data_IF_723633351393
#
_entry.id   IF_723633351393
#
_cell.length_a   1.000
_cell.length_b   1.000
_cell.length_c   1.000
_cell.angle_alpha   90.00
_cell.angle_beta   90.00
_cell.angle_gamma   90.00
#
_symmetry.space_group_name_H-M   'P 1'
#
loop_
_entity.id
_entity.type
_entity.pdbx_description
1 polymer ?
#
# COMPACT_ATOMS: atom_id res chain seq x y z
N UNK A 1 6.01 15.70 7.71
CA UNK A 1 5.95 14.84 6.54
C UNK A 1 5.47 15.69 5.35
N UNK A 2 5.97 15.71 4.07
CA UNK A 2 5.98 16.32 2.82
C UNK A 2 6.10 15.12 1.90
N UNK A 3 5.68 14.91 0.45
CA UNK A 3 5.49 14.00 -0.25
C UNK A 3 4.99 14.46 -1.91
N UNK A 4 5.69 15.50 -2.46
CA UNK A 4 4.77 15.72 -3.72
C UNK A 4 4.31 15.41 -5.10
N UNK A 5 4.99 13.80 -4.99
CA UNK A 5 5.21 13.08 -6.18
C UNK A 5 6.24 11.99 -6.22
N UNK A 6 6.68 11.18 -5.91
CA UNK A 6 7.30 9.86 -5.75
C UNK A 6 6.76 8.37 -6.21
N UNK A 7 7.84 7.87 -6.79
CA UNK A 7 8.12 6.47 -6.77
C UNK A 7 8.54 6.01 -5.39
N UNK A 8 8.09 5.13 -4.69
CA UNK A 8 8.38 4.62 -3.09
C UNK A 8 8.53 2.60 -3.32
N UNK A 9 9.54 1.95 -2.82
CA UNK A 9 9.70 0.78 -3.05
C UNK A 9 8.18 0.26 -1.62
N UNK A 10 7.90 -0.64 -2.28
CA UNK A 10 7.23 -1.43 -0.92
C UNK A 10 7.44 -2.79 -0.73
N UNK A 11 7.29 -3.37 0.04
CA UNK A 11 7.96 -5.10 0.48
C UNK A 11 6.71 -5.49 1.60
N UNK A 12 7.34 -6.66 2.24
CA UNK A 12 6.12 -7.56 2.63
C UNK A 12 5.17 -8.26 1.98
N UNK A 13 5.09 -8.39 0.57
CA UNK A 13 4.03 -8.86 0.01
C UNK A 13 3.85 -10.21 0.09
N UNK A 14 2.54 -10.53 0.68
CA UNK A 14 2.08 -11.88 0.27
C UNK A 14 1.19 -12.28 -1.14
N UNK A 15 1.78 -13.02 -2.14
CA UNK A 15 1.32 -13.13 -3.11
C UNK A 15 0.48 -14.19 -3.70
N UNK A 16 -0.05 -14.84 -2.26
CA UNK A 16 -1.03 -16.00 -2.27
C UNK A 16 -2.27 -15.34 -1.59
N UNK A 17 -2.31 -14.21 -0.91
CA UNK A 17 -3.61 -13.43 -0.46
C UNK A 17 -3.88 -12.42 -1.31
N UNK A 18 -5.22 -13.17 -1.12
CA UNK A 18 -6.54 -12.57 -2.55
C UNK A 18 -5.87 -11.17 -3.30
N UNK A 19 -6.06 -10.03 -1.76
CA UNK A 19 -5.62 -8.88 -2.49
C UNK A 19 -4.65 -8.34 -3.14
N UNK A 20 -3.16 -8.99 -2.96
CA UNK A 20 -2.01 -9.39 -3.36
C UNK A 20 -1.73 -10.47 -3.96
N UNK A 21 -2.52 -11.03 -5.05
CA UNK A 21 -2.23 -12.25 -5.28
C UNK A 21 -1.53 -12.06 -7.00
N UNK A 22 -0.59 -12.18 -7.39
CA UNK A 22 0.34 -11.87 -8.99
C UNK A 22 1.27 -11.10 -8.75
N UNK A 23 1.19 -10.38 -7.32
CA UNK A 23 2.85 -9.57 -6.83
C UNK A 23 4.09 -10.76 -6.40
N UNK A 24 5.21 -10.51 -6.80
CA UNK A 24 6.67 -10.51 -6.09
C UNK A 24 6.21 -10.03 -4.60
N UNK A 25 7.62 -10.46 -3.51
CA UNK A 25 7.76 -9.95 -2.48
C UNK A 25 7.48 -8.18 -2.07
N UNK A 26 8.14 -7.53 -3.34
CA UNK A 26 8.31 -6.43 -3.46
C UNK A 26 7.55 -5.70 -4.82
N UNK A 27 6.82 -4.72 -4.46
CA UNK A 27 6.51 -3.94 -5.55
C UNK A 27 6.76 -2.04 -5.35
N UNK A 28 6.03 -1.77 -5.99
CA UNK A 28 6.20 -0.17 -6.55
C UNK A 28 5.36 0.81 -5.97
N UNK A 29 4.80 1.98 -5.71
CA UNK A 29 3.71 2.69 -5.62
C UNK A 29 3.98 4.40 -6.07
N UNK A 30 3.05 4.94 -6.44
CA UNK A 30 3.47 6.08 -6.68
C UNK A 30 2.47 6.98 -5.87
N UNK A 31 2.96 7.68 -4.92
CA UNK A 31 2.69 8.66 -3.77
C UNK A 31 2.55 10.22 -4.08
N UNK A 32 1.57 10.66 -3.98
CA UNK A 32 1.02 12.24 -3.95
C UNK A 32 0.30 12.56 -3.16
N UNK A 33 0.90 13.27 -1.95
CA UNK A 33 0.27 14.41 -1.00
C UNK A 33 -1.01 13.11 -0.11
N UNK A 34 -0.33 12.04 -0.24
CA UNK A 34 -1.74 10.72 0.49
C UNK A 34 -1.13 10.49 1.73
N UNK A 35 -2.08 9.66 2.76
CA UNK A 35 -1.70 9.58 4.41
C UNK A 35 -0.86 8.55 4.07
N UNK A 36 0.02 8.89 5.28
CA UNK A 36 0.85 7.19 5.79
C UNK A 36 0.14 6.98 6.98
N UNK A 37 -0.24 5.65 6.92
CA UNK A 37 -0.95 4.73 7.98
C UNK A 37 -0.27 4.64 9.45
N UNK A 38 -0.85 4.20 10.57
CA UNK A 38 -0.28 3.47 11.65
C UNK A 38 -1.80 2.69 11.79
N UNK A 39 -1.07 1.64 12.45
CA UNK A 39 -2.33 0.59 12.97
C UNK A 39 -2.13 0.12 14.01
N UNK A 40 -3.08 0.70 14.73
CA UNK A 40 -3.45 0.80 16.13
C UNK A 40 -4.43 -0.23 16.49
N UNK A 41 -4.37 -1.15 17.55
CA UNK A 41 -4.98 -1.63 18.19
C UNK A 41 -5.55 -3.10 17.47
N UNK A 42 -6.84 -3.87 17.26
CA UNK A 42 -7.12 -5.32 16.78
C UNK A 42 -7.42 -5.21 16.03
N UNK A 43 -7.55 -6.03 14.95
CA UNK A 43 -8.11 -5.98 13.91
C UNK A 43 -7.89 -6.09 12.14
N UNK A 44 -7.06 -4.72 11.96
CA UNK A 44 -6.75 -4.16 10.74
C UNK A 44 -5.34 -5.45 10.87
N UNK A 45 -5.25 -5.60 9.07
CA UNK A 45 -3.97 -6.15 8.93
C UNK A 45 -3.32 -5.66 7.90
N UNK A 46 -1.66 -5.06 7.75
CA UNK A 46 -0.96 -5.28 6.60
C UNK A 46 -1.04 -6.01 5.81
N UNK A 47 -1.07 -5.14 4.40
CA UNK A 47 -0.19 -6.60 3.27
C UNK A 47 0.37 -6.35 2.29
N UNK A 48 1.11 -4.46 2.83
CA UNK A 48 2.41 -4.19 2.11
C UNK A 48 2.71 -3.14 2.97
N UNK A 49 4.13 -3.09 3.04
CA UNK A 49 4.48 -1.83 3.81
C UNK A 49 5.85 -1.37 3.20
N UNK A 50 6.13 -0.11 3.60
CA UNK A 50 7.06 0.69 3.23
C UNK A 50 8.26 -0.06 4.02
N UNK A 51 9.67 -0.12 3.20
CA UNK A 51 11.01 -0.76 4.06
C UNK A 51 11.17 -0.32 5.21
N UNK A 52 12.01 -0.83 6.25
CA UNK A 52 12.37 -0.46 7.82
C UNK A 52 12.97 0.65 7.58
N UNK A 53 14.31 0.38 6.48
CA UNK A 53 15.27 1.82 6.25
C UNK A 53 14.55 2.91 5.48
N UNK A 54 15.03 3.69 5.65
CA UNK A 54 14.49 5.12 4.77
C UNK A 54 15.15 4.88 3.81
N UNK A 55 16.49 5.14 3.84
CA UNK A 55 16.99 5.04 2.02
C UNK A 55 17.06 4.07 1.72
N UNK A 56 16.25 3.49 1.43
CA UNK A 56 15.28 2.12 0.90
C UNK A 56 14.26 2.64 0.02
N UNK A 57 13.19 3.38 0.82
CA UNK A 57 12.42 4.01 0.39
C UNK A 57 11.99 4.55 -0.95
N UNK A 58 12.78 5.66 -1.13
CA UNK A 58 12.72 6.34 -2.13
C UNK A 58 13.62 5.51 -3.55
N UNK A 59 12.80 5.38 -4.70
CA UNK A 59 13.29 5.01 -6.19
C UNK A 59 13.73 6.18 -6.99
N UNK A 60 12.43 6.76 -6.77
CA UNK A 60 12.70 8.29 -7.66
C UNK A 60 11.40 9.20 -6.71
N UNK A 61 12.42 10.30 -6.94
CA UNK A 61 11.55 11.75 -6.48
C UNK A 61 12.30 12.07 -5.03
N UNK A 62 11.44 12.67 -4.20
CA UNK A 62 11.69 13.33 -2.77
C UNK A 62 10.98 13.11 -2.10
N UNK A 63 11.85 12.83 -0.48
CA UNK A 63 10.11 12.95 0.66
C UNK A 63 11.06 14.07 1.56
N UNK A 64 10.21 14.39 2.43
CA UNK A 64 10.58 15.16 3.15
C UNK A 64 9.77 14.55 4.76
N UNK A 65 10.46 13.43 5.36
CA UNK A 65 10.21 12.73 6.55
C UNK A 65 11.05 13.19 7.84
N UNK A 66 10.93 14.36 8.39
CA UNK A 66 11.72 14.31 9.76
C UNK A 66 11.50 13.38 10.75
N UNK A 67 10.01 13.14 10.93
CA UNK A 67 9.44 12.71 11.91
C UNK A 67 9.75 10.87 11.80
N UNK A 68 9.93 10.59 10.44
CA UNK A 68 10.42 9.20 10.35
C UNK A 68 9.34 8.53 10.22
N UNK A 69 8.33 8.84 10.20
CA UNK A 69 6.74 8.31 9.75
C UNK A 69 6.67 7.28 8.49
N UNK A 70 7.37 7.44 7.76
CA UNK A 70 7.65 6.36 6.34
C UNK A 70 7.91 4.98 6.66
N UNK A 71 9.18 5.08 7.53
CA UNK A 71 9.86 3.86 7.63
C UNK A 71 9.37 2.80 8.39
N UNK A 72 8.58 1.39 7.94
CA UNK A 72 7.79 0.44 8.30
C UNK A 72 6.53 0.50 8.45
N UNK A 73 5.89 1.91 7.78
CA UNK A 73 4.59 2.04 7.67
C UNK A 73 3.31 0.85 6.88
N UNK A 74 2.80 1.31 7.28
CA UNK A 74 1.64 -0.17 6.56
C UNK A 74 1.07 0.63 4.55
N UNK A 75 1.42 0.30 3.54
CA UNK A 75 0.84 0.72 2.39
C UNK A 75 -0.62 0.10 2.32
N UNK A 76 -0.79 -0.52 2.39
CA UNK A 76 -2.09 -1.32 1.82
C UNK A 76 -2.90 -2.31 3.46
N UNK A 77 -3.57 -1.78 3.89
CA UNK A 77 -4.18 -2.74 4.89
C UNK A 77 -5.75 -2.61 4.99
N UNK A 78 -5.75 -4.34 5.16
CA UNK A 78 -7.53 -4.98 5.14
C UNK A 78 -7.97 -4.70 6.55
N UNK A 79 -9.31 -4.33 6.41
CA UNK A 79 -9.78 -3.89 7.92
C UNK A 79 -11.11 -5.11 7.73
N UNK A 80 -11.23 -6.10 9.02
CA UNK A 80 -12.89 -6.86 8.56
C UNK A 80 -13.91 -6.04 9.46
N UNK A 81 -14.76 -6.58 8.36
CA UNK A 81 -16.00 -6.17 9.23
C UNK A 81 -17.31 -7.12 8.87
N UNK A 82 -17.88 -6.93 9.73
CA UNK A 82 -19.83 -7.88 9.91
C UNK A 82 -19.76 -8.60 8.66
N UNK A 83 -20.13 -7.60 7.73
CA UNK A 83 -20.38 -8.35 6.20
C UNK A 83 -19.37 -7.83 5.18
N UNK A 84 -18.11 -7.82 5.62
CA UNK A 84 -17.37 -7.95 4.50
C UNK A 84 -15.94 -7.38 5.21
N UNK A 85 -15.05 -6.41 4.42
CA UNK A 85 -13.99 -5.71 4.71
C UNK A 85 -14.11 -4.79 4.00
N UNK A 86 -12.82 -3.69 4.98
CA UNK A 86 -12.31 -2.70 3.53
C UNK A 86 -11.04 -2.65 3.59
N UNK A 87 -10.36 -2.60 2.76
CA UNK A 87 -9.57 -1.97 1.49
C UNK A 87 -8.72 -0.75 1.72
N UNK A 88 -7.76 -0.31 2.33
CA UNK A 88 -7.48 0.37 2.59
C UNK A 88 -6.02 0.64 1.79
N UNK A 89 -5.55 1.61 0.89
CA UNK A 89 -4.39 2.15 0.51
C UNK A 89 -3.96 3.41 0.58
N UNK A 90 -2.71 3.30 0.95
CA UNK A 90 -1.98 4.97 1.47
C UNK A 90 -1.23 5.62 0.41
N UNK A 91 -1.94 5.10 -0.84
CA UNK A 91 -1.06 5.42 -2.15
C UNK A 91 -2.59 5.95 -3.24
N UNK A 92 -2.00 6.60 -4.10
CA UNK A 92 -3.28 6.63 -5.40
C UNK A 92 -2.93 5.60 -6.68
N UNK A 93 -3.59 4.53 -6.44
CA UNK A 93 -3.92 2.99 -6.92
C UNK A 93 -3.82 3.54 -8.65
N UNK A 94 -4.70 4.44 -8.64
CA UNK A 94 -5.28 4.26 -10.37
C UNK A 94 -4.96 6.14 -10.48
N UNK A 95 -3.57 6.53 -10.01
CA UNK A 95 -3.61 8.08 -10.28
C UNK A 95 -3.19 8.42 -11.73
N UNK A 96 -4.15 8.97 -11.87
CA UNK A 96 -4.32 9.46 -13.60
C UNK A 96 -4.33 8.21 -14.84
N UNK A 97 -4.98 6.92 -14.20
CA UNK A 97 -4.06 5.76 -15.42
C UNK A 97 -3.17 5.44 -15.54
N UNK A 98 -1.96 5.82 -15.03
CA UNK A 98 -0.63 5.78 -15.27
C UNK A 98 0.15 4.61 -14.45
N UNK A 99 -0.13 4.62 -12.87
CA UNK A 99 0.64 3.13 -12.28
C UNK A 99 -0.02 1.84 -12.52
N UNK A 100 0.65 1.36 -13.61
CA UNK A 100 0.20 -0.25 -13.96
C UNK A 100 0.37 -0.70 -12.92
N UNK A 101 1.20 -0.77 -12.15
CA UNK A 101 1.57 -1.69 -10.99
C UNK A 101 0.78 -1.58 -9.70
N UNK A 102 -0.03 -0.97 -9.84
CA UNK A 102 -0.65 -0.37 -8.39
C UNK A 102 -2.28 -1.28 -8.84
N UNK A 103 -2.18 -1.05 -10.36
CA UNK A 103 -3.67 -1.87 -10.85
C UNK A 103 -4.08 -2.92 -10.36
N UNK A 104 -3.29 -3.83 -10.00
CA UNK A 104 -4.07 -5.16 -9.32
C UNK A 104 -4.45 -5.30 -8.05
N UNK A 105 -3.87 -4.23 -7.37
CA UNK A 105 -4.96 -4.47 -6.15
C UNK A 105 -6.26 -3.70 -6.04
N UNK A 106 -6.50 -2.87 -7.05
CA UNK A 106 -8.16 -2.33 -7.04
C UNK A 106 -8.70 -3.58 -8.08
N UNK A 107 -8.33 -4.15 -9.28
CA UNK A 107 -9.18 -5.39 -9.79
C UNK A 107 -9.04 -6.27 -8.71
N UNK A 108 -8.05 -7.04 -8.07
CA UNK A 108 -8.13 -7.89 -7.04
C UNK A 108 -9.12 -7.34 -6.09
N UNK A 109 -9.17 -6.25 -5.51
CA UNK A 109 -10.00 -5.96 -4.51
C UNK A 109 -11.52 -6.34 -4.87
N UNK A 110 -11.80 -5.73 -6.41
CA UNK A 110 -13.06 -6.23 -7.04
C UNK A 110 -13.83 -7.65 -7.04
N UNK A 111 -12.73 -7.99 -7.54
CA UNK A 111 -12.66 -9.43 -7.78
C UNK A 111 -12.54 -10.33 -6.30
N UNK A 112 -12.56 -10.06 -5.85
CA UNK A 112 -12.37 -10.78 -3.94
C UNK A 112 -13.75 -10.53 -3.48
N UNK A 113 -14.14 -9.50 -3.76
CA UNK A 113 -15.65 -8.87 -3.22
C UNK A 113 -16.40 -9.37 -3.55
N UNK A 114 -16.14 -10.03 -5.47
CA UNK A 114 -17.22 -10.69 -6.23
C UNK A 114 -17.29 -12.26 -6.08
N UNK A 115 -16.20 -12.82 -5.53
CA UNK A 115 -16.35 -14.02 -5.02
C UNK A 115 -16.26 -14.58 -3.65
N UNK A 116 -16.21 -13.81 -2.60
CA UNK A 116 -16.01 -13.76 -1.05
C UNK A 116 -17.68 -14.12 -0.72
N UNK A 117 -17.84 -14.72 -0.22
CA UNK A 117 -19.70 -15.27 0.19
C UNK A 117 -19.95 -14.36 1.49
#
# INVERSE_FOLDING_TARGET
FYCPGSILKVEGIDSSHPITYGYGSESIVYFHRCAVFEITGEGPVGLAWYPDDPDEIILSGWIIDEEGLTAGAPVLIEYPMEDGKVIMAAFLANNRAQPHETFKFIFNAIFDAAVSE
#
